data_IF_995044090890
#
_entry.id   IF_995044090890
#
_cell.length_a   1.000
_cell.length_b   1.000
_cell.length_c   1.000
_cell.angle_alpha   90.00
_cell.angle_beta   90.00
_cell.angle_gamma   90.00
#
_symmetry.space_group_name_H-M   'P 1'
#
loop_
_entity.id
_entity.type
_entity.pdbx_description
1 polymer ?
#
# COMPACT_ATOMS: atom_id res chain seq x y z
N UNK A 1 9.55 -9.62 8.33
CA UNK A 1 9.04 -8.39 8.50
C UNK A 1 9.39 -8.19 9.87
N UNK A 2 10.18 -9.09 10.54
CA UNK A 2 10.42 -8.42 12.17
C UNK A 2 11.15 -7.42 12.69
N UNK A 3 12.33 -6.46 11.71
CA UNK A 3 12.61 -5.50 12.26
C UNK A 3 11.68 -4.13 11.18
N UNK A 4 10.24 -4.09 11.23
CA UNK A 4 10.04 -2.95 10.53
C UNK A 4 9.16 -2.05 11.23
N UNK A 5 10.11 -0.89 10.79
CA UNK A 5 9.52 0.51 11.71
C UNK A 5 8.33 1.20 11.39
N UNK A 6 7.43 0.57 12.46
CA UNK A 6 5.98 1.20 12.62
C UNK A 6 5.80 3.02 11.94
N UNK A 7 4.97 3.15 10.91
CA UNK A 7 4.35 4.12 10.68
C UNK A 7 3.22 4.54 11.49
N UNK A 8 2.88 5.95 11.84
CA UNK A 8 2.07 5.92 12.47
C UNK A 8 0.52 6.65 11.29
N UNK A 9 0.67 6.58 9.95
CA UNK A 9 -0.20 7.05 8.90
C UNK A 9 0.07 5.85 8.24
N UNK A 10 -1.10 5.51 7.42
CA UNK A 10 -1.39 4.60 6.34
C UNK A 10 -0.92 5.03 5.05
N UNK A 11 -1.38 6.43 4.57
CA UNK A 11 -0.75 7.27 3.47
C UNK A 11 0.21 8.49 4.35
N UNK A 12 1.14 8.80 3.36
CA UNK A 12 1.83 10.40 3.23
C UNK A 12 0.87 11.15 3.47
N UNK A 13 1.27 12.17 4.48
CA UNK A 13 0.69 13.62 3.94
C UNK A 13 1.06 14.03 3.49
N UNK A 14 0.61 14.97 1.82
CA UNK A 14 1.51 15.54 0.90
C UNK A 14 1.23 14.95 -0.18
N UNK A 15 0.95 15.71 -1.22
CA UNK A 15 0.89 14.74 -2.71
C UNK A 15 2.11 14.68 -3.10
N UNK A 16 2.73 13.34 -3.12
CA UNK A 16 3.46 12.59 -4.05
C UNK A 16 2.53 12.64 -4.77
N UNK A 17 3.23 13.04 -6.39
CA UNK A 17 2.67 12.47 -7.42
C UNK A 17 2.92 11.39 -7.64
N UNK A 18 1.57 10.85 -7.86
CA UNK A 18 1.55 9.37 -8.02
C UNK A 18 1.53 9.42 -9.30
N UNK A 19 2.81 9.87 -10.09
CA UNK A 19 2.89 10.19 -11.50
C UNK A 19 2.98 8.79 -12.12
N UNK A 20 1.41 8.62 -12.74
CA UNK A 20 1.19 8.21 -13.96
C UNK A 20 1.62 8.69 -15.49
N UNK A 21 2.71 9.37 -15.13
CA UNK A 21 3.45 10.39 -16.28
C UNK A 21 4.61 9.53 -16.94
N UNK A 22 4.40 8.87 -17.43
CA UNK A 22 4.93 8.32 -18.67
C UNK A 22 6.42 7.92 -19.06
N UNK A 23 7.22 7.89 -18.01
CA UNK A 23 8.39 7.56 -18.08
C UNK A 23 9.57 6.87 -17.44
N UNK A 24 8.85 6.42 -15.83
CA UNK A 24 9.17 5.88 -15.32
C UNK A 24 9.08 4.38 -15.37
N UNK A 25 10.31 3.46 -15.40
CA UNK A 25 10.34 1.94 -15.54
C UNK A 25 9.13 1.10 -15.06
N UNK A 26 8.53 0.31 -15.66
CA UNK A 26 7.43 -0.18 -15.32
C UNK A 26 7.95 -1.03 -14.74
N UNK A 27 7.54 -1.75 -13.39
CA UNK A 27 8.26 -2.63 -12.43
C UNK A 27 7.33 -4.42 -12.64
N UNK A 28 6.30 -4.14 -13.56
CA UNK A 28 5.24 -4.93 -14.09
C UNK A 28 5.98 -6.36 -14.54
N UNK A 29 7.52 -6.38 -14.67
CA UNK A 29 7.73 -7.64 -15.04
C UNK A 29 8.71 -8.40 -14.06
N UNK A 30 8.85 -7.85 -12.70
CA UNK A 30 9.76 -7.74 -11.69
C UNK A 30 8.68 -9.07 -11.02
N UNK A 31 8.93 -9.93 -10.43
CA UNK A 31 7.97 -11.16 -9.22
C UNK A 31 7.93 -10.57 -8.20
N UNK A 32 7.02 -9.31 -8.39
CA UNK A 32 7.02 -8.42 -7.23
C UNK A 32 5.11 -9.01 -6.72
N UNK A 33 4.60 -9.49 -5.99
CA UNK A 33 3.15 -9.73 -6.17
C UNK A 33 2.09 -8.46 -5.59
N UNK A 34 2.54 -7.16 -6.21
CA UNK A 34 2.08 -6.32 -6.32
C UNK A 34 0.53 -6.32 -5.75
N UNK A 35 0.13 -6.79 -7.08
CA UNK A 35 -1.73 -7.08 -7.54
C UNK A 35 -2.28 -7.83 -5.92
N UNK A 36 -1.22 -9.15 -5.54
CA UNK A 36 -1.97 -9.83 -4.71
C UNK A 36 -1.73 -8.99 -3.19
N UNK A 37 -0.65 -8.44 -2.84
CA UNK A 37 -1.06 -7.13 -2.13
C UNK A 37 -1.89 -6.14 -1.80
N UNK A 38 -1.94 -5.65 -3.00
CA UNK A 38 -3.50 -4.77 -2.96
C UNK A 38 -4.54 -5.87 -2.41
N UNK A 39 -4.93 -6.48 -3.24
CA UNK A 39 -5.81 -7.79 -2.75
C UNK A 39 -6.19 -7.94 -1.28
N UNK A 40 -5.07 -8.65 -0.53
CA UNK A 40 -4.93 -8.53 0.78
C UNK A 40 -5.21 -7.58 1.72
N UNK A 41 -4.95 -6.36 1.41
CA UNK A 41 -5.16 -4.69 1.52
C UNK A 41 -6.41 -4.75 1.57
N UNK A 42 -7.59 -5.11 0.46
CA UNK A 42 -8.47 -4.68 0.26
C UNK A 42 -9.35 -5.55 1.04
N UNK A 43 -9.09 -6.34 1.28
CA UNK A 43 -9.79 -7.67 2.17
C UNK A 43 -9.90 -7.17 3.47
N UNK A 44 -8.91 -6.72 3.91
CA UNK A 44 -8.79 -6.02 5.22
C UNK A 44 -9.60 -5.36 5.69
N UNK A 45 -9.63 -4.21 4.41
CA UNK A 45 -10.27 -3.45 3.90
C UNK A 45 -11.84 -3.35 4.78
N UNK A 46 -12.79 -4.35 3.67
CA UNK A 46 -13.37 -4.67 3.84
C UNK A 46 -13.96 -5.52 5.04
N UNK A 47 -13.07 -5.96 6.02
CA UNK A 47 -13.28 -6.81 6.67
C UNK A 47 -13.63 -6.20 8.40
N UNK A 48 -12.08 -5.88 8.60
CA UNK A 48 -11.90 -5.65 10.42
C UNK A 48 -11.13 -3.97 9.96
N UNK A 49 -10.62 -2.99 8.64
CA UNK A 49 -9.75 -1.93 8.93
C UNK A 49 -10.46 -1.06 7.84
N UNK A 50 -11.73 -0.39 8.25
CA UNK A 50 -11.98 0.50 6.93
C UNK A 50 -11.24 2.06 7.10
N UNK A 51 -10.25 2.07 8.14
CA UNK A 51 -9.18 3.25 8.10
C UNK A 51 -8.14 3.02 6.96
N UNK A 52 -8.05 1.65 6.35
CA UNK A 52 -6.90 1.40 5.28
C UNK A 52 -7.52 1.82 3.84
N UNK A 53 -8.74 2.51 3.64
CA UNK A 53 -9.70 2.35 2.69
C UNK A 53 -9.24 3.33 1.35
N UNK A 54 -8.99 4.52 2.01
CA UNK A 54 -8.36 5.58 1.23
C UNK A 54 -6.79 5.51 0.87
N UNK A 55 -6.19 4.34 1.48
CA UNK A 55 -4.61 4.07 1.20
C UNK A 55 -4.75 2.98 -0.09
N UNK A 56 -5.88 2.05 0.13
CA UNK A 56 -6.22 0.90 -0.79
C UNK A 56 -6.63 1.40 -1.81
N UNK A 57 -7.74 2.33 -1.95
CA UNK A 57 -8.34 3.14 -3.12
C UNK A 57 -7.17 3.80 -4.01
N UNK A 58 -5.97 4.47 -3.72
CA UNK A 58 -5.12 5.01 -4.01
C UNK A 58 -4.18 4.09 -4.53
N UNK A 59 -3.83 2.81 -3.95
CA UNK A 59 -3.16 1.92 -4.54
C UNK A 59 -3.48 1.04 -6.05
N UNK A 60 -4.73 0.42 -5.93
CA UNK A 60 -5.88 0.24 -6.51
C UNK A 60 -5.77 1.07 -8.11
N UNK A 61 -5.67 2.06 -8.12
CA UNK A 61 -5.40 3.01 -9.42
C UNK A 61 -4.25 2.02 -10.32
N UNK A 62 -3.36 1.87 -9.70
CA UNK A 62 -2.05 1.32 -10.29
C UNK A 62 -2.27 -0.26 -10.69
N UNK A 63 -2.71 -0.92 -10.69
CA UNK A 63 -3.12 -2.55 -10.57
C UNK A 63 -1.91 -3.14 -11.70
N UNK A 64 -2.75 -2.11 -12.84
CA UNK A 64 -2.36 -3.06 -14.35
C UNK A 64 -0.85 -2.19 -14.38
N UNK A 65 -0.24 -1.02 -14.22
CA UNK A 65 0.68 -0.22 -14.32
C UNK A 65 1.22 -0.05 -13.03
N UNK A 66 2.16 -0.83 -12.77
CA UNK A 66 2.84 0.03 -10.97
C UNK A 66 4.29 0.17 -10.98
N UNK A 67 5.01 0.84 -10.76
CA UNK A 67 6.39 1.44 -9.80
C UNK A 67 7.31 0.91 -8.89
N UNK A 68 8.42 1.48 -8.72
CA UNK A 68 8.85 0.84 -7.64
C UNK A 68 8.43 1.94 -6.42
N UNK A 69 7.73 3.22 -6.79
CA UNK A 69 7.19 4.13 -5.81
C UNK A 69 5.84 3.35 -5.17
N UNK A 70 4.95 2.96 -6.12
CA UNK A 70 3.40 2.37 -5.67
C UNK A 70 4.17 1.24 -4.83
N UNK A 71 4.71 0.29 -5.09
CA UNK A 71 5.18 -0.67 -4.22
C UNK A 71 5.85 0.01 -3.01
N UNK A 72 6.58 0.68 -3.08
CA UNK A 72 6.96 1.42 -1.60
C UNK A 72 6.02 1.72 -0.65
N UNK A 73 4.97 2.46 -1.20
CA UNK A 73 3.82 2.90 -0.70
C UNK A 73 2.99 1.67 0.01
N UNK A 74 2.76 0.72 -1.13
CA UNK A 74 2.13 -0.65 -0.58
C UNK A 74 2.80 -1.33 1.10
N UNK A 75 4.53 -1.18 1.25
CA UNK A 75 4.92 -1.36 2.09
C UNK A 75 4.81 -0.68 3.44
N UNK A 76 4.45 0.85 3.09
CA UNK A 76 3.91 1.41 4.22
C UNK A 76 2.76 1.09 5.00
N UNK A 77 2.08 0.74 4.17
CA UNK A 77 0.90 0.00 5.13
C UNK A 77 1.10 -0.81 5.47
N UNK A 78 1.70 -1.95 5.33
CA UNK A 78 1.88 -2.94 5.87
C UNK A 78 2.83 -2.51 7.12
N UNK A 79 3.97 -1.63 7.24
CA UNK A 79 4.02 -0.97 8.37
C UNK A 79 3.41 -0.23 9.08
N UNK A 80 2.13 0.21 8.82
CA UNK A 80 1.37 1.03 9.47
C UNK A 80 0.48 -0.44 10.22
N UNK A 81 0.44 -1.73 9.17
CA UNK A 81 -0.48 -2.25 10.22
C UNK A 81 0.73 -3.20 11.24
N UNK A 82 1.57 -3.19 10.85
CA UNK A 82 2.42 -3.81 11.92
C UNK A 82 2.08 -2.79 13.03
N UNK A 83 2.68 -1.66 13.19
CA UNK A 83 2.40 -0.68 14.17
C UNK A 83 0.96 -0.83 14.90
N UNK A 84 -0.07 -1.10 14.20
CA UNK A 84 -1.44 -0.88 14.88
C UNK A 84 -1.89 -2.20 14.96
N UNK A 85 -0.67 -3.64 15.65
CA UNK A 85 -1.17 -4.98 15.60
C UNK A 85 -2.42 -4.92 16.70
N UNK A 86 -2.11 -3.97 18.08
CA UNK A 86 -2.68 -4.10 19.07
C UNK A 86 -3.80 -2.85 18.88
N UNK A 87 -3.93 -2.39 18.36
CA UNK A 87 -5.44 -1.61 17.50
C UNK A 87 -6.73 -2.81 17.20
N UNK A 88 -7.55 -3.36 18.22
CA UNK A 88 -8.41 -4.67 18.11
C UNK A 88 -9.10 -4.46 16.73
N UNK A 89 -9.61 -5.43 16.25
CA UNK A 89 -10.42 -5.93 15.21
C UNK A 89 -11.73 -4.92 15.47
N UNK A 90 -12.07 -3.98 14.75
CA UNK A 90 -13.33 -2.97 14.74
C UNK A 90 -14.43 -3.92 14.04
#
# INVERSE_FOLDING_TARGET
MENCRAVATPQTLGTLPLTATSDVENVNGSNIPYRALVGCLQYLVQCTRPDLANAVRTLGKYLNKYTHENYTMGKRVLRYLHGTIDYGLV
#
